data_IF_822791027917
#
_entry.id   IF_822791027917
#
_cell.length_a   1.000
_cell.length_b   1.000
_cell.length_c   1.000
_cell.angle_alpha   90.00
_cell.angle_beta   90.00
_cell.angle_gamma   90.00
#
_symmetry.space_group_name_H-M   'P 1'
#
loop_
_entity.id
_entity.type
_entity.pdbx_description
1 polymer ?
#
# COMPACT_ATOMS: atom_id res chain seq x y z
N UNK A 1 10.86 1.45 -13.43
CA UNK A 1 9.18 1.23 -13.77
C UNK A 1 9.34 2.61 -12.67
N UNK A 2 7.89 3.59 -13.08
CA UNK A 2 7.58 4.80 -12.18
C UNK A 2 6.31 4.69 -11.59
N UNK A 3 5.64 4.94 -11.01
CA UNK A 3 4.96 5.46 -10.08
C UNK A 3 3.70 6.11 -10.39
N UNK A 4 2.56 5.38 -10.92
CA UNK A 4 1.52 5.41 -11.74
C UNK A 4 0.42 6.09 -10.49
N UNK A 5 -0.39 7.24 -11.11
CA UNK A 5 -1.22 7.82 -10.20
C UNK A 5 -2.91 7.27 -10.65
N UNK A 6 -3.65 6.76 -9.98
CA UNK A 6 -5.49 6.34 -10.41
C UNK A 6 -6.17 7.41 -9.71
N UNK A 7 -6.55 8.00 -10.67
CA UNK A 7 -7.34 9.02 -9.57
C UNK A 7 -9.23 8.84 -9.48
N UNK A 8 -9.32 8.51 -8.67
CA UNK A 8 -10.98 7.93 -8.03
C UNK A 8 -12.03 9.35 -7.88
N UNK A 9 -12.43 9.51 -9.16
CA UNK A 9 -13.07 10.89 -8.29
C UNK A 9 -14.81 10.57 -8.70
N UNK A 10 -15.31 11.13 -6.84
CA UNK A 10 -16.65 11.31 -7.48
C UNK A 10 -17.31 12.58 -7.68
N UNK A 11 -17.20 13.79 -7.75
CA UNK A 11 -16.81 14.67 -8.02
C UNK A 11 -15.95 15.85 -8.43
N UNK A 12 -16.19 17.00 -8.86
CA UNK A 12 -14.81 17.98 -8.83
C UNK A 12 -14.24 18.19 -7.57
N UNK A 13 -14.95 18.15 -6.18
CA UNK A 13 -13.86 18.46 -4.90
C UNK A 13 -14.56 17.30 -4.18
N UNK A 14 -14.51 16.19 -4.85
CA UNK A 14 -13.95 14.80 -3.96
C UNK A 14 -14.26 13.52 -4.66
N UNK A 15 -13.18 12.79 -4.02
CA UNK A 15 -11.91 11.54 -4.42
C UNK A 15 -10.75 11.68 -3.75
N UNK A 16 -10.36 10.23 -4.38
CA UNK A 16 -8.78 10.05 -3.96
C UNK A 16 -8.18 9.78 -4.97
N UNK A 17 -7.22 9.12 -4.58
CA UNK A 17 -5.95 8.75 -5.78
C UNK A 17 -5.22 8.09 -4.90
N UNK A 18 -4.93 6.55 -5.46
CA UNK A 18 -3.99 5.19 -5.68
C UNK A 18 -2.94 5.79 -6.25
N UNK A 19 -1.80 5.46 -6.01
CA UNK A 19 -0.23 5.40 -6.39
C UNK A 19 0.23 3.76 -6.23
N UNK A 20 -0.27 3.91 -7.56
CA UNK A 20 0.96 2.05 -8.05
C UNK A 20 2.19 2.29 -8.28
N UNK A 21 2.64 1.44 -7.16
CA UNK A 21 4.62 1.59 -7.24
C UNK A 21 4.90 0.09 -8.09
N UNK A 22 6.23 0.45 -8.38
CA UNK A 22 6.71 -0.84 -8.42
C UNK A 22 7.17 -1.98 -7.20
N UNK A 23 6.53 -3.10 -7.09
CA UNK A 23 7.23 -3.96 -6.27
C UNK A 23 8.54 -4.10 -5.83
N UNK A 24 8.77 -3.63 -4.50
CA UNK A 24 10.36 -4.33 -3.77
C UNK A 24 10.57 -5.08 -3.72
N UNK A 25 12.21 -5.44 -3.94
CA UNK A 25 13.17 -6.71 -3.96
C UNK A 25 13.36 -7.50 -2.80
N UNK A 26 12.81 -8.26 -2.27
CA UNK A 26 12.92 -9.70 -1.62
C UNK A 26 14.70 -9.60 -0.63
N UNK A 27 15.20 -9.35 -1.83
CA UNK A 27 17.33 -9.21 -1.71
C UNK A 27 17.80 -7.49 -1.35
N UNK A 28 16.77 -6.89 -1.04
CA UNK A 28 17.39 -5.69 -0.75
C UNK A 28 18.25 -5.15 0.25
N UNK A 29 19.89 -5.58 -0.13
CA UNK A 29 20.69 -5.80 0.56
C UNK A 29 21.19 -4.70 1.20
N UNK A 30 20.94 -3.01 0.20
CA UNK A 30 21.38 -2.05 0.37
C UNK A 30 20.44 -1.29 1.13
N UNK A 31 19.22 -1.89 1.38
CA UNK A 31 18.01 -0.75 2.11
C UNK A 31 17.48 0.44 1.49
N UNK A 32 17.22 0.25 -0.04
CA UNK A 32 17.37 1.04 -0.93
C UNK A 32 15.29 1.40 -0.70
N UNK A 33 14.77 0.17 -0.02
CA UNK A 33 13.42 -0.13 -0.15
C UNK A 33 13.18 0.88 1.20
N UNK A 34 13.86 0.86 1.93
CA UNK A 34 13.78 2.34 3.21
C UNK A 34 13.80 3.39 2.94
N UNK A 35 15.14 3.56 2.44
CA UNK A 35 15.51 4.90 1.76
C UNK A 35 14.34 5.40 0.71
N UNK A 36 13.68 4.67 -0.29
CA UNK A 36 12.44 4.80 -0.71
C UNK A 36 11.47 5.40 0.31
N UNK A 37 11.41 4.50 0.99
CA UNK A 37 9.92 4.69 1.72
C UNK A 37 9.53 5.91 3.03
N UNK A 38 11.28 6.09 3.28
CA UNK A 38 11.27 7.49 4.11
C UNK A 38 11.44 9.16 3.22
N UNK A 39 12.10 8.83 1.49
CA UNK A 39 11.58 9.64 1.01
C UNK A 39 9.84 9.93 0.54
N UNK A 40 8.95 9.10 0.69
CA UNK A 40 7.71 9.03 0.25
C UNK A 40 6.98 9.73 1.46
N UNK A 41 7.44 8.91 2.52
CA UNK A 41 6.71 9.07 3.89
C UNK A 41 6.83 11.15 4.79
N UNK A 42 7.75 11.25 4.03
CA UNK A 42 8.54 12.64 4.61
C UNK A 42 8.11 13.80 2.97
N UNK A 43 8.32 13.43 2.05
CA UNK A 43 8.13 14.35 1.28
C UNK A 43 6.93 13.94 0.64
N UNK A 44 6.36 12.77 0.63
CA UNK A 44 5.07 12.68 -0.39
C UNK A 44 5.54 11.93 -1.82
N UNK A 45 4.43 11.81 -2.51
CA UNK A 45 5.14 11.03 -3.51
C UNK A 45 4.18 11.71 -4.78
N UNK A 46 4.54 11.80 -5.97
CA UNK A 46 3.99 12.00 -7.26
C UNK A 46 3.93 10.99 -8.51
N UNK A 47 2.84 11.55 -9.59
CA UNK A 47 2.58 10.97 -10.27
C UNK A 47 3.74 10.81 -11.32
N UNK A 48 4.78 9.32 -12.06
CA UNK A 48 6.18 9.38 -12.76
C UNK A 48 6.60 9.83 -11.92
N UNK A 49 7.00 10.05 -11.05
CA UNK A 49 8.49 9.75 -10.02
C UNK A 49 9.00 8.17 -10.51
N UNK A 50 10.28 7.83 -10.21
CA UNK A 50 10.36 6.74 -10.41
C UNK A 50 11.24 5.89 -9.20
N UNK A 51 10.71 4.98 -8.98
CA UNK A 51 10.96 3.92 -8.27
C UNK A 51 12.44 3.17 -8.08
N UNK A 52 13.35 3.61 -7.75
CA UNK A 52 14.68 3.42 -7.68
C UNK A 52 15.01 2.00 -7.54
N UNK A 53 15.90 1.28 -7.96
CA UNK A 53 16.50 -0.04 -7.69
C UNK A 53 17.73 -0.31 -8.24
N UNK A 54 18.80 -0.62 -7.68
CA UNK A 54 20.30 -1.26 -7.83
C UNK A 54 19.76 -2.20 -8.68
N UNK A 55 20.71 -1.52 -10.07
CA UNK A 55 20.80 -2.23 -11.66
C UNK A 55 20.46 -1.35 -12.53
N UNK A 56 19.04 -0.34 -12.35
CA UNK A 56 18.52 0.85 -13.46
C UNK A 56 19.72 1.53 -13.96
N UNK A 57 20.17 1.24 -15.08
CA UNK A 57 20.74 2.17 -15.77
C UNK A 57 20.54 3.67 -15.74
N UNK A 58 21.64 4.07 -15.35
CA UNK A 58 21.75 6.07 -15.11
C UNK A 58 20.90 6.48 -16.56
N UNK A 59 20.78 5.78 -17.80
CA UNK A 59 20.69 6.40 -19.22
C UNK A 59 19.48 6.58 -19.31
N UNK A 60 18.44 5.98 -18.29
CA UNK A 60 16.79 6.70 -17.86
C UNK A 60 16.49 7.75 -17.25
N UNK A 61 17.76 8.26 -16.71
CA UNK A 61 17.55 9.64 -16.26
C UNK A 61 17.38 11.13 -16.80
N UNK A 62 16.23 10.40 -18.01
CA UNK A 62 15.28 11.92 -18.48
C UNK A 62 14.53 12.40 -17.37
N UNK A 63 15.12 13.73 -16.44
CA UNK A 63 13.96 13.76 -15.72
C UNK A 63 12.89 14.49 -15.71
N UNK A 64 12.22 13.31 -15.92
CA UNK A 64 10.75 13.43 -16.61
C UNK A 64 9.58 13.95 -15.08
N UNK A 65 11.02 14.70 -13.73
CA UNK A 65 9.94 15.57 -12.96
C UNK A 65 9.34 16.67 -13.40
N UNK A 66 8.50 16.39 -14.18
CA UNK A 66 7.50 17.73 -14.78
C UNK A 66 7.26 17.82 -13.58
N UNK A 67 7.20 19.61 -13.04
CA UNK A 67 6.29 20.37 -12.10
C UNK A 67 5.05 20.32 -12.60
N UNK A 68 4.47 19.09 -13.71
CA UNK A 68 3.07 19.83 -13.96
C UNK A 68 2.26 18.30 -13.08
N UNK A 69 3.12 17.26 -12.61
CA UNK A 69 2.29 16.71 -11.19
C UNK A 69 2.65 17.00 -9.79
N UNK A 70 1.51 17.30 -9.00
CA UNK A 70 1.33 17.51 -7.69
C UNK A 70 1.72 16.44 -6.86
N UNK A 71 2.92 16.87 -5.81
CA UNK A 71 3.35 15.96 -4.99
C UNK A 71 1.96 15.96 -3.86
N UNK A 72 2.11 14.68 -3.62
CA UNK A 72 0.51 15.07 -2.43
C UNK A 72 1.43 13.98 -1.56
N UNK A 73 1.32 14.21 0.21
CA UNK A 73 1.21 13.04 0.92
C UNK A 73 0.85 11.51 1.16
N UNK A 74 1.27 10.86 1.77
CA UNK A 74 0.44 9.76 2.03
C UNK A 74 -0.08 9.40 2.66
N UNK A 75 -1.72 9.26 2.85
CA UNK A 75 -2.58 9.26 3.78
C UNK A 75 -2.25 8.00 4.68
N UNK A 76 -2.26 6.93 3.57
CA UNK A 76 -2.56 5.32 3.78
C UNK A 76 -2.00 4.68 3.32
N UNK A 77 -1.21 3.85 3.70
CA UNK A 77 -0.47 2.68 2.75
C UNK A 77 -1.05 1.13 2.54
N UNK A 78 -0.80 0.39 1.40
CA UNK A 78 -1.82 -0.81 1.34
C UNK A 78 -0.23 -1.48 1.34
N UNK A 79 0.03 -2.15 1.30
CA UNK A 79 1.48 -3.36 1.68
C UNK A 79 0.97 -4.90 0.90
N UNK A 80 1.27 -4.84 -0.46
CA UNK A 80 0.82 -5.80 -0.86
C UNK A 80 2.00 -7.08 -0.76
N UNK A 81 1.57 -7.98 -0.53
CA UNK A 81 2.38 -9.65 -0.17
C UNK A 81 1.81 -10.78 -0.94
N UNK A 82 2.87 -11.51 -1.60
CA UNK A 82 2.65 -12.70 -2.35
C UNK A 82 2.58 -13.80 -1.08
N UNK A 83 1.53 -13.99 -1.04
CA UNK A 83 1.16 -15.48 -0.18
C UNK A 83 1.87 -16.35 -0.52
N UNK A 84 2.01 -17.15 -2.04
CA UNK A 84 2.49 -18.10 -2.21
C UNK A 84 4.35 -18.34 -2.01
N UNK A 85 4.61 -17.13 -2.46
CA UNK A 85 5.93 -16.79 -2.15
C UNK A 85 6.35 -16.84 -0.51
N UNK A 86 5.63 -16.83 -0.11
CA UNK A 86 5.74 -16.56 1.72
C UNK A 86 5.82 -18.23 1.89
N UNK A 87 4.88 -18.87 1.71
CA UNK A 87 4.50 -20.26 1.94
C UNK A 87 5.16 -21.13 1.32
N UNK A 88 6.41 -20.76 0.17
CA UNK A 88 7.49 -21.52 -0.50
C UNK A 88 8.52 -21.64 0.58
N UNK A 89 8.73 -20.29 1.01
CA UNK A 89 9.66 -20.14 1.47
C UNK A 89 9.88 -20.73 3.33
N UNK A 90 8.39 -20.66 3.93
CA UNK A 90 8.18 -21.19 4.92
C UNK A 90 7.94 -22.54 5.19
N UNK A 91 7.99 -22.94 3.89
CA UNK A 91 7.98 -25.14 4.28
C UNK A 91 9.43 -25.61 3.59
N UNK A 92 10.12 -25.03 2.79
CA UNK A 92 11.69 -24.93 2.49
C UNK A 92 12.56 -25.20 3.50
N UNK A 93 12.72 -26.31 4.43
CA UNK A 93 13.55 -26.16 5.65
C UNK A 93 14.65 -25.71 5.60
N UNK A 94 15.01 -25.56 4.24
CA UNK A 94 16.24 -24.53 4.33
C UNK A 94 16.36 -23.44 3.36
N UNK A 95 15.14 -23.13 2.88
CA UNK A 95 15.08 -21.77 2.18
C UNK A 95 15.31 -20.55 3.08
N UNK A 96 15.42 -19.85 3.62
CA UNK A 96 15.41 -18.42 4.09
C UNK A 96 14.26 -17.86 4.50
N UNK A 97 13.50 -16.48 5.37
CA UNK A 97 12.18 -16.34 5.70
C UNK A 97 12.14 -15.32 4.50
N UNK A 98 12.69 -15.19 3.69
CA UNK A 98 13.32 -13.91 3.17
C UNK A 98 11.72 -12.94 2.76
N UNK A 99 11.05 -13.96 1.76
CA UNK A 99 9.83 -13.19 1.36
C UNK A 99 8.99 -12.24 2.50
N UNK A 100 9.28 -13.24 3.79
CA UNK A 100 8.28 -12.76 5.00
C UNK A 100 8.79 -11.61 5.73
N UNK A 101 10.24 -11.42 5.90
CA UNK A 101 10.91 -10.36 6.58
C UNK A 101 10.81 -9.25 5.85
N UNK A 102 11.42 -10.05 4.53
CA UNK A 102 11.06 -8.34 3.28
C UNK A 102 9.64 -7.26 3.52
N UNK A 103 8.25 -8.35 3.80
CA UNK A 103 7.10 -7.97 3.76
C UNK A 103 7.26 -7.47 5.41
N UNK A 104 7.93 -8.15 6.19
CA UNK A 104 7.37 -7.30 7.63
C UNK A 104 8.84 -5.97 7.70
N UNK A 105 9.59 -6.16 7.18
CA UNK A 105 10.61 -4.47 7.00
C UNK A 105 9.51 -3.59 6.51
N UNK A 106 9.06 -3.97 5.43
CA UNK A 106 7.87 -2.54 4.78
C UNK A 106 6.79 -2.39 5.94
N UNK A 107 5.39 -3.25 6.06
CA UNK A 107 4.60 -3.57 6.87
C UNK A 107 4.73 -2.56 8.61
N UNK A 108 6.27 -3.17 9.07
CA UNK A 108 6.40 -2.17 10.21
C UNK A 108 7.53 -1.15 10.41
N UNK A 109 7.41 -0.58 8.98
CA UNK A 109 8.14 0.72 8.78
C UNK A 109 7.68 1.92 9.51
N UNK A 110 7.65 2.42 10.64
CA UNK A 110 7.00 3.24 11.83
C UNK A 110 6.36 4.37 10.47
N UNK A 111 7.24 5.16 9.54
CA UNK A 111 6.53 6.23 8.25
C UNK A 111 5.20 5.93 7.61
N UNK A 112 4.99 4.61 7.80
CA UNK A 112 3.67 4.51 6.88
C UNK A 112 2.39 4.15 7.82
N UNK A 113 2.85 4.11 9.25
CA UNK A 113 2.04 3.93 10.25
C UNK A 113 1.24 5.32 10.24
N UNK A 114 -0.50 5.27 10.67
CA UNK A 114 -0.79 6.84 10.63
C UNK A 114 -1.93 6.62 11.86
N UNK A 115 -1.10 7.62 12.68
CA UNK A 115 -1.47 7.16 14.48
C UNK A 115 -1.16 6.10 14.78
N UNK A 116 -2.43 5.22 15.56
CA UNK A 116 -2.19 3.92 15.95
C UNK A 116 -2.53 2.94 14.85
N UNK A 117 -2.88 3.23 13.66
CA UNK A 117 -3.34 2.14 12.98
C UNK A 117 -2.07 1.99 11.58
N UNK A 118 -1.92 0.12 11.92
CA UNK A 118 -0.64 0.21 10.65
C UNK A 118 -1.46 -0.12 9.41
N UNK A 119 0.31 0.00 8.30
CA UNK A 119 -0.27 -0.02 6.74
C UNK A 119 -1.71 -1.70 6.79
N UNK A 120 -2.71 -1.23 5.78
CA UNK A 120 -3.28 -2.50 5.53
C UNK A 120 -2.54 -3.13 4.30
N UNK A 121 -2.45 -4.63 5.39
CA UNK A 121 -1.84 -5.99 4.42
C UNK A 121 -3.13 -6.50 3.68
N UNK A 122 -2.39 -6.34 2.01
CA UNK A 122 -3.00 -7.47 1.26
C UNK A 122 -2.00 -8.46 0.71
N UNK A 123 -2.60 -9.80 1.04
CA UNK A 123 -1.92 -10.94 0.48
C UNK A 123 -2.67 -11.33 -0.69
N UNK A 124 -1.72 -11.59 -1.77
CA UNK A 124 -1.95 -12.41 -3.06
C UNK A 124 -1.55 -13.31 -3.08
N UNK A 125 -2.14 -14.19 -4.41
CA UNK A 125 -2.04 -14.94 -4.79
C UNK A 125 -2.20 -16.43 -3.98
N UNK A 126 -2.89 -16.00 -2.70
CA UNK A 126 -3.58 -17.64 -2.13
C UNK A 126 -4.43 -18.44 -3.04
N UNK A 127 -4.64 -18.16 -3.97
CA UNK A 127 -5.27 -19.17 -4.96
C UNK A 127 -4.18 -20.32 -5.54
N UNK A 128 -3.20 -19.89 -5.37
CA UNK A 128 -1.72 -20.67 -5.87
C UNK A 128 -1.62 -22.28 -4.79
N UNK A 129 -2.01 -21.87 -3.64
CA UNK A 129 -2.26 -22.55 -2.30
C UNK A 129 -3.52 -23.52 -2.19
N UNK A 130 -3.59 -24.73 -1.32
CA UNK A 130 -4.79 -25.78 -1.34
C UNK A 130 -5.25 -24.33 -0.16
N UNK A 131 -6.36 -25.03 0.83
CA UNK A 131 -7.05 -24.19 1.45
C UNK A 131 -6.59 -24.51 2.86
N UNK A 132 -6.03 -25.68 2.86
CA UNK A 132 -4.73 -25.34 4.75
C UNK A 132 -3.90 -24.96 4.19
N UNK A 133 -3.18 -24.63 3.30
CA UNK A 133 -1.92 -24.36 3.49
C UNK A 133 -1.98 -22.86 3.35
N UNK A 134 -2.78 -22.04 2.28
CA UNK A 134 -3.50 -20.97 2.10
C UNK A 134 -3.83 -20.16 3.89
N UNK A 135 -4.67 -21.20 4.53
CA UNK A 135 -4.78 -20.67 6.07
C UNK A 135 -3.90 -20.26 7.19
N UNK A 136 -2.80 -22.19 7.03
CA UNK A 136 -1.75 -21.77 7.68
C UNK A 136 -0.78 -20.64 7.50
N UNK A 137 -0.35 -20.36 5.94
CA UNK A 137 0.55 -19.31 5.35
C UNK A 137 -0.09 -17.67 6.05
N UNK A 138 -1.07 -17.42 5.81
CA UNK A 138 -2.03 -16.46 6.64
C UNK A 138 -2.09 -16.28 8.14
N UNK A 139 -1.90 -17.31 8.70
CA UNK A 139 -1.91 -17.20 10.50
C UNK A 139 -0.80 -16.92 10.65
N UNK A 140 0.32 -17.46 9.82
CA UNK A 140 1.58 -17.29 10.07
C UNK A 140 2.17 -16.37 10.16
N UNK A 141 1.84 -15.70 9.09
CA UNK A 141 2.25 -14.13 8.46
C UNK A 141 1.27 -13.18 9.61
N UNK A 142 0.56 -13.51 10.19
CA UNK A 142 0.01 -12.54 10.93
C UNK A 142 0.37 -12.72 12.33
N UNK A 143 1.21 -13.88 13.27
CA UNK A 143 1.88 -14.12 14.44
C UNK A 143 2.94 -13.57 14.20
N UNK A 144 3.66 -13.51 13.06
CA UNK A 144 4.72 -13.09 12.70
C UNK A 144 4.80 -11.04 12.78
N UNK A 145 4.00 -10.56 11.73
CA UNK A 145 3.36 -9.47 11.98
C UNK A 145 2.68 -8.71 13.06
N UNK A 146 2.46 -9.89 14.30
CA UNK A 146 1.93 -8.60 15.19
C UNK A 146 0.56 -7.96 14.77
N UNK A 147 -0.41 -8.95 13.81
CA UNK A 147 -1.72 -8.21 13.45
C UNK A 147 -2.83 -9.26 13.79
N UNK A 148 -3.95 -8.73 13.82
CA UNK A 148 -4.82 -9.81 13.85
C UNK A 148 -5.40 -10.21 12.84
N UNK A 149 -5.85 -11.52 12.79
CA UNK A 149 -6.28 -12.71 11.35
C UNK A 149 -7.86 -11.80 11.01
N UNK A 150 -8.76 -11.05 11.28
CA UNK A 150 -10.26 -10.82 11.64
C UNK A 150 -9.55 -9.19 11.22
N UNK A 151 -9.02 -8.48 10.96
CA UNK A 151 -8.61 -6.93 11.25
C UNK A 151 -7.33 -6.41 10.10
N UNK A 152 -7.51 -5.66 9.54
CA UNK A 152 -6.06 -5.21 8.79
C UNK A 152 -5.33 -6.00 7.64
N UNK A 153 -5.80 -7.41 7.56
CA UNK A 153 -5.10 -7.86 6.46
C UNK A 153 -6.72 -9.30 5.59
N UNK A 154 -6.08 -8.76 4.22
CA UNK A 154 -6.93 -8.94 2.86
C UNK A 154 -6.51 -10.13 2.25
N UNK A 155 -7.04 -11.68 2.25
CA UNK A 155 -6.22 -12.35 1.33
C UNK A 155 -7.20 -12.27 -0.06
N UNK A 156 -6.85 -11.43 -1.15
CA UNK A 156 -7.57 -11.11 -2.09
C UNK A 156 -7.08 -12.07 -3.57
N UNK A 157 -7.61 -12.70 -4.13
CA UNK A 157 -7.23 -13.93 -4.91
C UNK A 157 -6.43 -12.76 -6.30
N UNK A 158 -5.77 -13.56 -6.89
CA UNK A 158 -4.82 -12.61 -7.99
C UNK A 158 -6.34 -12.84 -9.59
N UNK A 159 -7.07 -11.67 -9.38
CA UNK A 159 -7.48 -11.41 -10.73
C UNK A 159 -6.90 -11.49 -11.93
N UNK A 160 -6.88 -12.10 -12.99
CA UNK A 160 -5.96 -12.47 -14.32
C UNK A 160 -5.26 -10.77 -14.75
N UNK A 161 -4.44 -10.38 -15.60
CA UNK A 161 -4.27 -9.06 -15.99
C UNK A 161 -5.23 -8.18 -16.80
N UNK A 162 -6.62 -9.25 -17.01
CA UNK A 162 -7.51 -8.55 -18.16
C UNK A 162 -9.00 -8.40 -17.00
N UNK A 163 -8.48 -8.10 -15.85
CA UNK A 163 -9.48 -8.07 -15.26
C UNK A 163 -10.59 -8.85 -14.90
N UNK A 164 -11.04 -9.13 -13.99
CA UNK A 164 -12.61 -10.54 -13.58
C UNK A 164 -13.32 -8.94 -13.97
N UNK A 165 -14.58 -9.13 -13.98
CA UNK A 165 -15.29 -7.90 -13.83
C UNK A 165 -16.11 -8.07 -12.07
N UNK A 166 -16.04 -6.74 -11.67
CA UNK A 166 -16.46 -6.72 -10.34
C UNK A 166 -17.53 -8.06 -9.84
N UNK A 167 -18.55 -8.23 -11.36
CA UNK A 167 -19.50 -8.84 -11.17
C UNK A 167 -19.23 -10.60 -11.08
N UNK A 168 -18.36 -10.81 -11.93
CA UNK A 168 -17.41 -11.93 -12.03
C UNK A 168 -16.59 -12.54 -10.41
N UNK A 169 -16.31 -11.57 -10.06
CA UNK A 169 -15.36 -11.67 -8.87
C UNK A 169 -16.33 -12.73 -7.17
N UNK A 170 -15.84 -13.38 -7.30
CA UNK A 170 -16.31 -14.58 -6.08
C UNK A 170 -16.52 -13.29 -4.95
N UNK A 171 -17.56 -13.93 -4.42
CA UNK A 171 -18.13 -12.95 -2.99
C UNK A 171 -17.26 -12.57 -1.71
N UNK A 172 -16.28 -13.38 -1.57
CA UNK A 172 -15.44 -13.46 -0.88
C UNK A 172 -14.08 -12.54 -1.00
N UNK A 173 -13.76 -12.83 -1.99
CA UNK A 173 -12.84 -11.72 -2.70
C UNK A 173 -13.02 -10.18 -2.95
N UNK A 174 -14.14 -9.94 -3.27
CA UNK A 174 -15.54 -8.81 -3.75
C UNK A 174 -15.30 -7.98 -2.52
N UNK A 175 -16.13 -8.65 -1.02
CA UNK A 175 -15.99 -8.38 0.03
C UNK A 175 -14.67 -7.66 0.62
N UNK A 176 -13.53 -8.63 0.52
CA UNK A 176 -12.19 -8.50 1.25
C UNK A 176 -10.99 -7.42 0.21
N UNK A 177 -11.96 -6.80 -0.89
CA UNK A 177 -10.80 -5.98 -1.42
C UNK A 177 -11.77 -4.65 -1.24
N UNK A 178 -13.19 -4.68 -1.03
CA UNK A 178 -14.07 -3.99 -0.75
C UNK A 178 -13.93 -3.19 0.69
N UNK A 179 -13.19 -3.87 1.80
CA UNK A 179 -13.35 -3.85 3.05
C UNK A 179 -11.82 -3.01 3.19
N UNK A 180 -10.94 -3.49 1.99
CA UNK A 180 -9.69 -3.17 2.34
C UNK A 180 -9.07 -1.42 1.63
N UNK A 181 -10.46 -1.43 0.34
CA UNK A 181 -10.73 -0.20 0.51
C UNK A 181 -11.12 0.51 0.90
N UNK A 182 -12.31 0.10 1.75
CA UNK A 182 -12.90 1.18 2.59
C UNK A 182 -12.12 1.38 4.23
N UNK A 183 -11.77 0.53 4.45
CA UNK A 183 -10.45 0.87 5.59
C UNK A 183 -9.42 2.07 4.99
N UNK A 184 -8.83 1.64 4.14
CA UNK A 184 -7.75 2.99 3.94
C UNK A 184 -8.62 3.96 3.35
N UNK A 185 -9.65 4.55 3.31
CA UNK A 185 -9.64 5.90 3.10
C UNK A 185 -10.34 6.09 4.89
N UNK A 186 -11.05 5.35 5.36
CA UNK A 186 -11.15 5.62 6.78
C UNK A 186 -9.64 6.12 7.40
N UNK A 187 -8.70 5.51 7.02
CA UNK A 187 -7.24 5.80 7.66
C UNK A 187 -7.02 6.92 7.10
N UNK A 188 -6.91 7.15 5.99
CA UNK A 188 -6.91 8.92 5.32
C UNK A 188 -7.82 9.56 5.84
N UNK A 189 -8.80 9.64 5.85
CA UNK A 189 -9.98 10.57 6.31
C UNK A 189 -9.33 11.24 7.99
N UNK A 190 -8.51 10.27 8.54
CA UNK A 190 -8.54 10.44 9.79
C UNK A 190 -7.27 11.74 10.12
N UNK A 191 -6.17 11.03 9.01
CA UNK A 191 -4.90 12.31 8.87
C UNK A 191 -5.51 13.50 7.87
N UNK A 192 -6.64 13.77 7.75
CA UNK A 192 -7.19 15.08 7.03
C UNK A 192 -7.29 15.93 8.98
N UNK A 193 -6.41 17.39 8.66
CA UNK A 193 -7.13 18.34 9.27
C UNK A 193 -8.50 19.03 8.97
N UNK A 194 -9.28 18.66 9.95
CA UNK A 194 -10.44 19.62 9.62
C UNK A 194 -10.84 20.56 8.86
N UNK A 195 -11.51 21.21 7.43
CA UNK A 195 -11.13 22.47 7.15
C UNK A 195 -11.84 23.53 8.33
N UNK A 196 -11.16 23.98 8.43
CA UNK A 196 -11.38 25.54 9.26
C UNK A 196 -12.43 26.36 8.49
N UNK A 197 -13.84 25.92 8.73
CA UNK A 197 -14.82 26.72 8.69
C UNK A 197 -14.52 28.75 8.96
N UNK A 198 -13.87 29.40 8.22
CA UNK A 198 -14.06 30.63 7.75
C UNK A 198 -15.40 31.12 8.44
N UNK A 199 -15.29 31.29 10.04
CA UNK A 199 -16.15 32.31 10.45
C UNK A 199 -15.51 33.30 10.87
N UNK A 200 -15.37 34.47 9.82
CA UNK A 200 -15.18 35.97 10.40
C UNK A 200 -15.99 36.11 10.66
N UNK A 201 -16.53 36.60 11.63
CA UNK A 201 -17.45 37.15 12.72
C UNK A 201 -16.89 38.93 12.50
N UNK A 202 -17.01 40.12 11.67
CA UNK A 202 -16.36 40.96 11.76
C UNK A 202 -17.70 41.75 13.29
N UNK A 203 -16.80 41.75 13.99
CA UNK A 203 -17.01 42.95 15.22
C UNK A 203 -16.73 44.34 14.46
N UNK A 204 -17.43 44.64 14.28
CA UNK A 204 -17.22 46.22 14.25
C UNK A 204 -18.14 46.65 15.29
N UNK A 205 -16.77 47.15 16.72
CA UNK A 205 -17.06 48.14 17.45
C UNK A 205 -17.54 49.45 16.34
N UNK A 206 -18.79 49.85 16.73
CA UNK A 206 -18.82 51.22 16.18
C UNK A 206 -18.89 51.81 17.70
N UNK A 207 -18.07 53.32 17.76
CA UNK A 207 -18.05 54.18 18.75
C UNK A 207 -18.93 55.41 18.43
#
# INVERSE_FOLDING_TARGET
MMLEEHNVTRSMRAGFCVYDSRGFDYDDRQGETLVELSEWTADGVKHNQMCRRSGDSPACVTNRSSSKFARRQVNCAMVVANMADIYKDLVNTGGGLKCLEATKQVFCYHGLKRGNQNPILILTHGDKLTATDRMNARTKICEVLGISETSGVYDIVCMTEHGVAAEECDPVTAYALTEAVYRALLISDMSHTPKLNHTGFHLKEEN
#
